data_IF_740672785384
#
_entry.id   IF_740672785384
#
_cell.length_a   1.000
_cell.length_b   1.000
_cell.length_c   1.000
_cell.angle_alpha   90.00
_cell.angle_beta   90.00
_cell.angle_gamma   90.00
#
_symmetry.space_group_name_H-M   'P 1'
#
loop_
_entity.id
_entity.type
_entity.pdbx_description
1 polymer ?
#
# COMPACT_ATOMS: atom_id res chain seq x y z
N UNK A 1 -22.80 25.75 17.51
CA UNK A 1 -21.28 25.01 17.10
C UNK A 1 -21.14 23.67 17.01
N UNK A 2 -20.67 23.23 15.81
CA UNK A 2 -20.37 22.15 15.80
C UNK A 2 -19.42 21.01 16.05
N UNK A 3 -19.28 20.46 17.17
CA UNK A 3 -18.07 20.19 17.78
C UNK A 3 -17.43 18.86 16.73
N UNK A 4 -16.12 19.46 16.63
CA UNK A 4 -15.32 18.83 15.23
C UNK A 4 -15.28 17.31 16.15
N UNK A 5 -15.82 16.45 16.26
CA UNK A 5 -15.50 14.79 16.43
C UNK A 5 -14.14 14.59 16.65
N UNK A 6 -13.28 14.59 17.64
CA UNK A 6 -11.63 13.75 17.45
C UNK A 6 -11.73 12.66 16.98
N UNK A 7 -11.75 12.43 15.46
CA UNK A 7 -11.02 11.31 14.95
C UNK A 7 -9.73 10.51 15.83
N UNK A 8 -9.98 9.39 15.79
CA UNK A 8 -8.78 8.76 16.69
C UNK A 8 -7.12 8.68 15.87
N UNK A 9 -6.24 9.21 15.93
CA UNK A 9 -5.00 9.11 15.96
C UNK A 9 -5.17 8.05 15.09
N UNK A 10 -4.26 8.13 13.69
CA UNK A 10 -4.00 7.03 12.85
C UNK A 10 -3.51 5.55 13.52
N UNK A 11 -3.21 4.62 12.76
CA UNK A 11 -3.00 3.19 13.63
C UNK A 11 -1.26 4.13 13.56
N UNK A 12 -0.48 3.44 14.31
CA UNK A 12 1.18 3.84 13.89
C UNK A 12 1.77 2.07 14.64
N UNK A 13 2.95 1.65 14.23
CA UNK A 13 3.37 0.88 14.56
C UNK A 13 5.19 0.36 14.19
N UNK A 14 5.94 0.81 15.19
CA UNK A 14 7.53 0.52 15.24
C UNK A 14 8.08 -0.86 14.45
N UNK A 15 8.82 -0.84 13.34
CA UNK A 15 9.10 -1.92 12.88
C UNK A 15 10.66 -2.23 12.41
N UNK A 16 11.16 -3.20 13.94
CA UNK A 16 13.02 -3.06 13.44
C UNK A 16 13.19 -2.55 15.01
N UNK A 17 14.79 -2.05 14.72
CA UNK A 17 15.38 -1.88 15.72
C UNK A 17 16.56 -1.07 15.29
N UNK A 18 16.86 0.30 15.91
CA UNK A 18 17.71 1.05 14.90
C UNK A 18 19.41 0.93 15.88
N UNK A 19 20.06 0.55 14.60
CA UNK A 19 21.35 -0.20 15.23
C UNK A 19 22.13 1.24 15.28
N UNK A 20 23.09 0.87 16.38
CA UNK A 20 23.97 2.49 16.95
C UNK A 20 24.69 2.57 16.03
N UNK A 21 25.52 1.40 15.19
CA UNK A 21 26.98 2.29 14.41
C UNK A 21 26.49 2.36 13.05
N UNK A 22 24.41 2.46 12.58
CA UNK A 22 24.24 2.55 11.25
C UNK A 22 23.99 3.95 10.78
N UNK A 23 24.19 4.25 9.27
CA UNK A 23 23.60 5.54 9.33
C UNK A 23 22.54 5.37 8.38
N UNK A 24 21.26 6.35 8.77
CA UNK A 24 19.67 6.22 8.32
C UNK A 24 19.91 6.89 7.07
N UNK A 25 18.96 7.25 6.11
CA UNK A 25 18.66 8.44 5.65
C UNK A 25 17.05 8.11 5.59
N UNK A 26 16.34 9.44 5.80
CA UNK A 26 14.48 9.00 5.85
C UNK A 26 14.26 9.19 4.59
N UNK A 27 13.22 8.45 4.11
CA UNK A 27 12.26 8.62 3.17
C UNK A 27 10.93 8.78 3.40
N UNK A 28 10.56 9.41 3.11
CA UNK A 28 8.80 9.80 2.77
C UNK A 28 8.12 8.93 2.13
N UNK A 29 7.54 8.39 2.57
CA UNK A 29 6.44 7.27 1.62
C UNK A 29 4.91 7.31 1.50
N UNK A 30 4.20 7.18 0.99
CA UNK A 30 2.83 6.78 0.74
C UNK A 30 2.24 5.77 0.50
N UNK A 31 1.11 4.89 1.26
CA UNK A 31 0.57 3.66 0.90
C UNK A 31 -0.70 4.21 0.71
N UNK A 32 -1.42 3.22 -0.82
CA UNK A 32 -2.90 3.56 -0.77
C UNK A 32 -3.78 1.51 -0.71
N UNK A 33 -4.88 1.93 0.24
CA UNK A 33 -5.50 0.62 0.34
C UNK A 33 -7.05 1.40 -0.85
N UNK A 34 -6.20 0.79 -2.21
CA UNK A 34 -7.28 0.89 -3.16
C UNK A 34 -8.53 0.68 -3.15
N UNK A 35 -9.60 0.67 -3.58
CA UNK A 35 -11.31 -0.11 -2.63
C UNK A 35 -12.07 -0.17 -4.10
N UNK A 36 -12.67 -0.96 -4.49
CA UNK A 36 -13.85 -0.89 -5.59
C UNK A 36 -14.56 -1.56 -4.70
N UNK A 37 -15.44 -0.24 -4.35
CA UNK A 37 -16.80 -0.68 -3.94
C UNK A 37 -17.98 -1.26 -4.57
N UNK A 38 -17.69 -1.39 -5.68
CA UNK A 38 -18.78 -2.37 -6.66
C UNK A 38 -18.42 -3.74 -6.29
N UNK A 39 -17.58 -3.99 -6.47
CA UNK A 39 -17.45 -5.68 -6.03
C UNK A 39 -16.55 -6.21 -4.89
N UNK A 40 -16.45 -5.15 -3.75
CA UNK A 40 -15.67 -5.12 -2.56
C UNK A 40 -14.06 -5.62 -3.05
N UNK A 41 -13.40 -5.42 -3.71
CA UNK A 41 -12.20 -5.88 -3.90
C UNK A 41 -11.25 -5.12 -3.58
N UNK A 42 -9.78 -5.22 -3.67
CA UNK A 42 -9.05 -4.13 -3.22
C UNK A 42 -7.51 -4.76 -3.77
N UNK A 43 -6.57 -3.39 -4.46
CA UNK A 43 -5.66 -3.68 -4.93
C UNK A 43 -4.56 -4.17 -4.13
N UNK A 44 -4.19 -4.94 -4.97
CA UNK A 44 -2.83 -6.03 -4.39
C UNK A 44 -1.59 -5.89 -5.22
N UNK A 45 0.00 -5.64 -5.00
CA UNK A 45 0.65 -5.47 -5.90
C UNK A 45 1.66 -6.86 -5.41
N UNK A 46 2.27 -7.68 -6.75
CA UNK A 46 3.20 -8.65 -6.29
C UNK A 46 4.23 -8.54 -6.97
N UNK A 47 5.82 -8.52 -6.02
CA UNK A 47 6.30 -8.78 -6.42
C UNK A 47 7.25 -10.06 -6.98
N UNK A 48 7.38 -10.38 -7.92
CA UNK A 48 8.01 -12.02 -8.37
C UNK A 48 9.09 -12.30 -7.61
N UNK A 49 10.24 -10.79 -8.03
CA UNK A 49 11.58 -11.37 -7.47
C UNK A 49 11.74 -11.68 -6.18
N UNK A 50 11.35 -10.84 -5.45
CA UNK A 50 11.04 -10.68 -4.34
C UNK A 50 10.10 -11.87 -3.45
N UNK A 51 9.38 -12.35 -4.03
CA UNK A 51 7.93 -13.23 -3.32
C UNK A 51 7.45 -12.37 -2.19
N UNK A 52 6.75 -10.98 -2.70
CA UNK A 52 6.07 -10.55 -1.40
C UNK A 52 4.82 -9.79 -2.09
N UNK A 53 3.98 -9.75 -1.21
CA UNK A 53 3.20 -8.37 -1.37
C UNK A 53 3.14 -7.50 -0.96
N UNK A 54 3.15 -6.09 -1.59
CA UNK A 54 2.47 -4.77 -1.26
C UNK A 54 1.49 -3.92 -1.45
N UNK A 55 1.32 -3.02 -0.83
CA UNK A 55 0.37 -2.26 -0.88
C UNK A 55 0.70 -1.46 -1.82
N UNK A 56 -0.28 -0.40 -3.17
CA UNK A 56 -0.12 0.64 -4.25
C UNK A 56 1.04 1.74 -3.09
N UNK A 57 1.90 2.38 -3.45
CA UNK A 57 2.52 3.96 -3.47
C UNK A 57 4.05 3.83 -3.45
N UNK A 58 4.60 4.58 -3.11
CA UNK A 58 6.22 4.79 -2.99
C UNK A 58 6.85 5.56 -2.45
N UNK A 59 7.72 6.44 -3.22
CA UNK A 59 8.39 7.65 -2.41
C UNK A 59 7.63 8.80 -2.24
N UNK A 60 7.49 10.26 -1.76
CA UNK A 60 7.50 11.26 -1.91
C UNK A 60 8.41 11.87 -2.46
N UNK A 61 7.89 12.60 -3.70
CA UNK A 61 9.10 13.82 -4.75
C UNK A 61 9.28 14.76 -3.73
N UNK A 62 10.44 15.81 -4.14
CA UNK A 62 10.27 16.83 -3.76
C UNK A 62 9.39 17.77 -4.03
N UNK A 63 8.70 17.81 -4.76
CA UNK A 63 7.71 18.84 -5.19
C UNK A 63 6.26 18.39 -5.48
N UNK A 64 5.68 17.28 -4.23
CA UNK A 64 4.32 16.83 -4.50
C UNK A 64 4.63 16.61 -2.83
N UNK A 65 2.92 17.03 -2.72
CA UNK A 65 2.39 16.11 -1.57
C UNK A 65 2.12 14.94 -1.56
N UNK A 66 1.50 14.02 -0.14
CA UNK A 66 0.61 13.34 0.22
C UNK A 66 -0.25 12.75 -0.52
N UNK A 67 -1.10 13.65 -1.45
CA UNK A 67 -2.28 13.07 -2.65
C UNK A 67 -1.71 13.02 -3.73
N UNK A 68 -1.22 14.30 -4.17
CA UNK A 68 -0.28 13.87 -5.53
C UNK A 68 0.56 12.81 -5.80
N UNK A 69 1.79 12.45 -4.12
CA UNK A 69 1.89 11.05 -4.60
C UNK A 69 1.42 9.69 -4.92
N UNK A 70 0.40 9.71 -3.89
CA UNK A 70 -0.45 8.52 -3.88
C UNK A 70 -1.12 8.25 -5.25
N UNK A 71 -1.45 9.48 -6.06
CA UNK A 71 -2.02 9.76 -7.18
C UNK A 71 -1.55 9.03 -8.12
N UNK A 72 -0.13 9.48 -8.07
CA UNK A 72 1.15 9.38 -9.55
C UNK A 72 1.50 7.70 -8.84
N UNK A 73 1.74 7.52 -7.69
CA UNK A 73 1.94 6.21 -7.95
C UNK A 73 0.98 4.99 -7.87
N UNK A 74 -0.26 5.40 -7.62
CA UNK A 74 -1.29 4.32 -7.89
C UNK A 74 -1.80 4.86 -9.29
N UNK A 75 -1.70 5.25 -10.26
CA UNK A 75 -1.64 5.45 -11.83
C UNK A 75 -0.36 4.45 -12.17
N UNK A 76 0.88 4.58 -12.19
CA UNK A 76 1.97 4.46 -12.58
C UNK A 76 1.85 2.60 -12.42
N UNK A 77 1.53 2.53 -10.89
CA UNK A 77 2.02 0.31 -10.50
C UNK A 77 0.84 -0.05 -10.74
N UNK A 78 -0.94 0.88 -11.13
CA UNK A 78 -2.09 -0.20 -11.16
C UNK A 78 -2.85 0.83 -12.05
N UNK A 79 -2.42 1.48 -13.13
CA UNK A 79 -3.29 1.71 -14.22
C UNK A 79 -4.30 2.51 -13.76
N UNK A 80 -4.49 2.97 -12.50
CA UNK A 80 -5.84 2.85 -11.88
C UNK A 80 -5.85 4.97 -10.97
N UNK A 81 -6.50 5.42 -11.81
CA UNK A 81 -6.29 6.96 -11.18
C UNK A 81 -7.96 6.79 -9.96
N UNK A 82 -7.36 7.01 -8.13
CA UNK A 82 -8.60 7.36 -7.32
C UNK A 82 -8.99 8.77 -7.77
N UNK A 83 -10.42 8.56 -7.58
CA UNK A 83 -11.57 9.99 -7.90
C UNK A 83 -12.42 9.98 -6.36
N UNK A 84 -13.18 10.73 -5.69
CA UNK A 84 -13.61 10.80 -4.73
C UNK A 84 -14.92 9.89 -4.79
N UNK A 85 -15.47 9.95 -6.08
CA UNK A 85 -16.70 9.62 -6.69
C UNK A 85 -16.61 7.89 -7.68
N UNK A 86 -15.31 7.80 -8.16
CA UNK A 86 -15.11 6.84 -8.92
C UNK A 86 -13.93 6.89 -9.55
N UNK A 87 -13.31 5.35 -9.99
CA UNK A 87 -12.08 4.71 -9.95
C UNK A 87 -11.83 4.77 -11.44
N UNK A 88 -11.03 5.01 -12.08
CA UNK A 88 -10.86 4.77 -13.62
C UNK A 88 -9.90 4.00 -13.44
N UNK A 89 -9.76 2.90 -14.03
CA UNK A 89 -9.03 1.63 -13.58
C UNK A 89 -8.73 1.34 -15.25
N UNK A 90 -7.55 1.78 -15.76
CA UNK A 90 -6.99 1.35 -17.30
C UNK A 90 -6.86 0.26 -17.65
N UNK A 91 -5.90 -0.62 -16.89
CA UNK A 91 -5.40 -1.67 -16.84
C UNK A 91 -4.31 -2.30 -17.27
N UNK A 92 -3.69 -0.65 -17.03
CA UNK A 92 -2.79 -0.64 -17.85
C UNK A 92 -1.09 0.38 -17.36
N UNK A 93 -0.54 -0.31 -16.43
CA UNK A 93 0.67 0.35 -15.62
C UNK A 93 1.40 0.56 -16.38
N UNK A 94 1.95 2.13 -15.90
CA UNK A 94 3.45 2.69 -16.75
C UNK A 94 4.25 1.88 -15.64
N UNK A 95 5.08 1.03 -15.79
CA UNK A 95 6.06 0.78 -14.42
C UNK A 95 7.42 1.41 -14.74
N UNK A 96 8.07 1.32 -13.79
CA UNK A 96 9.65 2.17 -13.99
C UNK A 96 10.40 0.48 -14.61
N UNK A 97 11.33 0.86 -15.64
CA UNK A 97 12.84 -0.54 -16.01
C UNK A 97 12.63 -0.65 -14.43
N UNK A 98 13.04 -0.57 -13.59
CA UNK A 98 13.10 -1.59 -12.45
C UNK A 98 11.55 -2.62 -11.89
N UNK A 99 10.66 -1.87 -11.60
CA UNK A 99 9.69 -2.53 -11.32
C UNK A 99 9.35 -3.68 -12.37
N UNK A 100 9.06 -3.10 -13.30
CA UNK A 100 9.17 -4.45 -14.61
C UNK A 100 10.01 -5.48 -14.23
N UNK A 101 11.30 -5.19 -14.21
CA UNK A 101 12.55 -6.34 -13.95
C UNK A 101 12.29 -6.97 -12.72
N UNK A 102 11.88 -6.39 -11.66
CA UNK A 102 11.42 -7.32 -10.70
C UNK A 102 9.87 -7.92 -10.46
N UNK A 103 9.19 -8.14 -11.64
CA UNK A 103 8.07 -8.35 -12.38
C UNK A 103 6.89 -8.22 -11.33
N UNK A 104 6.56 -6.56 -11.33
CA UNK A 104 5.60 -6.45 -10.43
C UNK A 104 4.44 -6.37 -11.31
N UNK A 105 3.30 -6.92 -11.22
CA UNK A 105 2.10 -6.96 -11.36
C UNK A 105 0.92 -7.11 -10.50
N UNK A 106 0.07 -6.12 -10.74
CA UNK A 106 -1.28 -5.71 -10.12
C UNK A 106 -2.51 -6.85 -10.27
N UNK A 107 -3.28 -7.06 -8.57
CA UNK A 107 -4.37 -7.75 -8.89
C UNK A 107 -5.48 -7.27 -8.07
N UNK A 108 -6.88 -7.21 -8.39
CA UNK A 108 -8.03 -6.98 -7.64
C UNK A 108 -8.47 -8.22 -7.01
N UNK A 109 -8.85 -8.55 -5.37
CA UNK A 109 -8.65 -9.39 -4.56
C UNK A 109 -9.38 -9.34 -3.59
N UNK A 110 -10.41 -9.86 -2.69
CA UNK A 110 -11.09 -9.82 -1.71
C UNK A 110 -10.02 -9.38 -0.66
N UNK A 111 -9.91 -8.53 0.45
CA UNK A 111 -10.30 -7.98 1.95
C UNK A 111 -9.43 -9.24 2.27
N UNK A 112 -10.17 -10.77 2.95
CA UNK A 112 -9.61 -11.68 2.98
C UNK A 112 -8.76 -12.10 2.14
N UNK A 113 -9.04 -12.63 0.95
CA UNK A 113 -7.89 -12.95 0.27
C UNK A 113 -6.09 -11.99 0.28
N UNK A 114 -6.31 -10.86 0.18
CA UNK A 114 -5.64 -9.40 0.35
C UNK A 114 -4.74 -10.20 1.84
N UNK A 115 -5.33 -10.37 2.84
CA UNK A 115 -4.57 -10.59 3.84
C UNK A 115 -3.80 -12.05 4.44
N UNK A 116 -4.64 -12.86 3.88
CA UNK A 116 -4.17 -14.14 3.57
C UNK A 116 -3.44 -14.22 2.36
N UNK A 117 -2.92 -13.96 1.63
CA UNK A 117 -1.71 -13.45 1.29
C UNK A 117 -0.63 -13.31 1.03
N UNK A 118 -1.11 -11.98 1.65
CA UNK A 118 -0.11 -11.50 2.30
C UNK A 118 1.02 -11.75 3.84
N UNK A 119 0.04 -12.58 4.46
CA UNK A 119 0.49 -13.33 6.03
C UNK A 119 1.34 -14.39 5.13
N UNK A 120 1.12 -15.41 4.43
CA UNK A 120 1.56 -16.57 3.75
C UNK A 120 2.46 -16.34 3.00
N UNK A 121 2.63 -15.62 2.42
CA UNK A 121 3.96 -15.42 1.38
C UNK A 121 5.29 -15.67 2.40
N UNK A 122 6.18 -15.75 1.62
CA UNK A 122 7.87 -15.85 2.48
C UNK A 122 8.71 -14.75 1.49
N UNK A 123 8.91 -13.61 1.89
CA UNK A 123 9.88 -13.10 1.27
C UNK A 123 11.18 -13.48 1.35
N UNK A 124 11.90 -13.20 -0.26
CA UNK A 124 13.22 -14.01 -0.38
C UNK A 124 14.21 -12.91 0.58
N UNK A 125 13.78 -11.30 0.66
CA UNK A 125 14.72 -10.70 1.28
C UNK A 125 13.94 -9.68 2.32
N UNK A 126 15.08 -9.24 3.01
CA UNK A 126 15.09 -8.45 4.73
C UNK A 126 13.92 -7.41 4.03
N UNK A 127 13.95 -6.54 2.96
CA UNK A 127 13.14 -5.58 2.45
C UNK A 127 11.61 -6.15 2.34
N UNK A 128 11.91 -7.36 1.76
CA UNK A 128 10.47 -7.74 1.61
C UNK A 128 9.80 -8.43 2.90
N UNK A 129 10.42 -8.39 3.95
CA UNK A 129 10.02 -8.46 5.32
C UNK A 129 9.54 -7.94 6.32
N UNK A 130 10.11 -6.57 6.06
CA UNK A 130 9.33 -5.45 6.26
C UNK A 130 8.77 -4.71 5.83
N UNK A 131 8.63 -4.99 4.61
CA UNK A 131 7.13 -4.46 3.32
C UNK A 131 6.13 -5.25 3.94
N UNK A 132 6.21 -6.55 3.78
CA UNK A 132 5.09 -7.26 4.31
C UNK A 132 4.87 -7.03 5.54
N UNK A 133 5.87 -6.69 6.39
CA UNK A 133 4.94 -6.49 7.89
C UNK A 133 4.39 -5.37 7.93
N UNK A 134 5.07 -4.38 7.22
CA UNK A 134 4.16 -2.86 7.12
C UNK A 134 2.81 -2.57 6.62
N UNK A 135 2.46 -3.85 5.11
CA UNK A 135 1.54 -2.91 4.49
C UNK A 135 0.69 -4.23 5.39
N UNK A 136 0.84 -5.16 5.71
CA UNK A 136 -0.17 -6.48 6.26
C UNK A 136 -0.75 -5.37 7.76
N UNK A 137 0.04 -4.95 8.36
CA UNK A 137 -0.34 -3.76 9.55
C UNK A 137 -1.54 -2.43 9.06
N UNK A 138 -0.94 -2.24 8.16
CA UNK A 138 -1.96 -1.41 7.24
C UNK A 138 -3.50 -1.76 6.81
N UNK A 139 -3.34 -3.17 6.24
CA UNK A 139 -4.35 -3.50 6.02
C UNK A 139 -5.37 -4.64 6.86
N UNK A 140 -4.69 -5.47 7.64
CA UNK A 140 -5.46 -5.66 8.83
C UNK A 140 -6.38 -4.64 9.95
N UNK A 141 -5.37 -3.40 9.93
CA UNK A 141 -6.19 -2.26 10.48
C UNK A 141 -7.58 -1.90 9.61
N UNK A 142 -7.34 -1.45 8.60
CA UNK A 142 -8.35 -1.39 8.08
C UNK A 142 -9.50 -2.61 8.00
N UNK A 143 -8.99 -3.72 7.73
CA UNK A 143 -10.44 -4.70 7.64
C UNK A 143 -10.62 -4.84 8.94
N UNK A 144 -10.22 -4.96 10.22
CA UNK A 144 -10.62 -4.37 11.20
C UNK A 144 -12.37 -3.46 11.74
N UNK A 145 -11.47 -2.38 11.37
CA UNK A 145 -12.35 -0.51 11.57
C UNK A 145 -13.77 -1.25 10.66
N UNK A 146 -13.84 -1.90 9.72
CA UNK A 146 -14.90 -1.95 8.94
C UNK A 146 -16.42 -2.86 9.60
N UNK A 147 -15.21 -4.17 10.42
CA UNK A 147 -16.27 -5.27 10.94
C UNK A 147 -17.00 -4.07 12.20
N UNK A 148 -16.41 -2.94 12.54
CA UNK A 148 -17.04 -2.45 14.09
C UNK A 148 -18.25 -0.81 13.52
N UNK A 149 -18.19 -0.88 12.27
CA UNK A 149 -19.44 -0.01 11.77
C UNK A 149 -20.18 -0.81 10.88
N UNK A 150 -20.61 -2.08 10.29
CA UNK A 150 -21.10 -2.90 10.25
C UNK A 150 -22.48 -3.22 10.96
#
# INVERSE_FOLDING_TARGET
MAEHSASAPPPSKVLGEKQVDVSYTNRMAVRAILVNNTNDLIALIYIAKGNYYKLPGGGVEANEDHKLAVERETLEETGCRPRLDDMQDTGNPTLTELEASEGLKHSWVSKHDAVEKMRNVAPTSELGQYIKRRDLFFLESFVSQKDLTS
#
